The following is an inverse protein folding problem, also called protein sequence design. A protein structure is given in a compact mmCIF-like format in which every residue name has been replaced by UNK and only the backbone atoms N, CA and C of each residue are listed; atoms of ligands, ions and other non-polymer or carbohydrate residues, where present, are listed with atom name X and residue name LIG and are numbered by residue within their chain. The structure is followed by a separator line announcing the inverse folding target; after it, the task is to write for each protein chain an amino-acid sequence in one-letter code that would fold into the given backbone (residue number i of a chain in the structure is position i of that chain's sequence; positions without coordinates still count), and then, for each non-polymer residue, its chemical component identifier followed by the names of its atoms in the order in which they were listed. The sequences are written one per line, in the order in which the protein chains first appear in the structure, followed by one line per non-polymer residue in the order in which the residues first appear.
data_IF_083045218651
#
_entry.id   IF_083045218651
#
_cell.length_a   1.000
_cell.length_b   1.000
_cell.length_c   1.000
_cell.angle_alpha   90.00
_cell.angle_beta   90.00
_cell.angle_gamma   90.00
#
_symmetry.space_group_name_H-M   'P 1'
#
loop_
_entity.id
_entity.type
_entity.pdbx_description
1 polymer ?
#
# COMPACT_ATOMS: atom_id res chain seq x y z
N UNK A 1 -6.69 -3.80 -28.42
CA UNK A 1 -5.32 -3.44 -29.14
C UNK A 1 -4.07 -4.07 -28.17
N UNK A 2 -3.80 -5.48 -28.16
CA UNK A 2 -3.02 -5.94 -27.21
C UNK A 2 -1.67 -5.36 -27.44
N UNK A 3 -0.68 -5.12 -26.54
CA UNK A 3 0.50 -4.72 -26.87
C UNK A 3 2.26 -5.63 -26.33
N UNK A 4 1.80 -7.10 -26.15
CA UNK A 4 2.27 -8.01 -25.43
C UNK A 4 3.15 -8.95 -26.30
N UNK A 5 3.45 -8.11 -27.53
CA UNK A 5 4.52 -9.08 -27.91
C UNK A 5 5.93 -7.99 -28.99
N UNK A 6 6.56 -7.38 -28.07
CA UNK A 6 7.84 -7.40 -28.87
C UNK A 6 8.61 -8.34 -28.67
N UNK A 7 8.89 -9.40 -29.41
CA UNK A 7 10.21 -10.38 -29.22
C UNK A 7 10.84 -9.78 -30.23
N UNK A 8 11.70 -9.06 -29.95
CA UNK A 8 12.90 -8.18 -31.32
C UNK A 8 14.27 -8.68 -30.43
N UNK A 9 15.11 -9.48 -30.95
CA UNK A 9 16.30 -9.81 -31.16
C UNK A 9 17.01 -9.32 -32.18
N UNK A 10 18.04 -8.80 -30.61
CA UNK A 10 19.10 -7.73 -31.49
C UNK A 10 20.26 -7.97 -31.40
N UNK A 11 21.58 -8.21 -32.36
CA UNK A 11 22.95 -8.65 -31.92
C UNK A 11 23.74 -7.15 -32.03
N UNK A 12 24.62 -7.03 -30.94
CA UNK A 12 25.48 -6.28 -31.10
C UNK A 12 26.79 -6.55 -30.92
N UNK A 13 27.46 -6.58 -31.84
CA UNK A 13 29.00 -6.73 -32.13
C UNK A 13 29.66 -5.96 -31.07
N UNK A 14 30.52 -6.38 -30.67
CA UNK A 14 31.30 -5.86 -29.18
C UNK A 14 33.07 -6.36 -29.96
N UNK A 15 34.03 -5.28 -29.83
CA UNK A 15 35.19 -5.32 -30.11
C UNK A 15 36.08 -6.16 -29.44
N UNK A 16 36.45 -6.90 -30.46
CA UNK A 16 37.84 -7.68 -29.58
C UNK A 16 38.16 -7.73 -28.66
N UNK A 17 38.07 -8.63 -27.69
CA UNK A 17 38.82 -8.89 -26.53
C UNK A 17 40.18 -9.32 -26.56
N UNK A 18 41.24 -9.35 -25.76
CA UNK A 18 42.55 -10.12 -25.49
C UNK A 18 42.19 -11.19 -24.97
N UNK A 19 42.87 -12.50 -25.95
CA UNK A 19 42.42 -13.74 -25.24
C UNK A 19 43.44 -14.00 -24.23
N UNK A 20 43.58 -13.03 -22.51
CA UNK A 20 44.27 -13.54 -22.19
C UNK A 20 43.82 -14.09 -20.51
N UNK A 21 42.42 -14.68 -21.07
CA UNK A 21 41.66 -15.56 -19.80
C UNK A 21 40.64 -15.04 -18.55
N UNK A 22 41.23 -13.80 -18.80
CA UNK A 22 40.57 -13.08 -18.11
C UNK A 22 38.91 -13.67 -17.89
N UNK A 23 38.28 -12.58 -16.88
CA UNK A 23 36.55 -12.43 -16.71
C UNK A 23 36.24 -11.19 -16.55
N UNK A 24 35.37 -11.05 -17.88
CA UNK A 24 34.49 -9.89 -18.02
C UNK A 24 33.28 -10.03 -17.58
N UNK A 25 32.56 -9.02 -17.28
CA UNK A 25 31.38 -9.16 -16.87
C UNK A 25 30.62 -7.78 -17.71
N UNK A 26 29.10 -8.58 -18.54
CA UNK A 26 28.58 -7.88 -19.24
C UNK A 26 27.27 -7.42 -18.26
N UNK A 27 27.09 -5.99 -18.42
CA UNK A 27 25.62 -5.71 -17.98
C UNK A 27 24.47 -5.19 -18.28
N UNK A 28 23.41 -5.28 -18.82
CA UNK A 28 22.42 -4.43 -19.41
C UNK A 28 21.81 -3.49 -18.95
N UNK A 29 21.98 -2.16 -18.95
CA UNK A 29 21.44 -1.18 -18.46
C UNK A 29 20.27 -0.63 -19.50
N UNK A 30 19.12 0.01 -18.75
CA UNK A 30 17.64 0.35 -19.45
C UNK A 30 17.63 1.48 -18.90
N UNK A 31 17.17 2.25 -19.62
CA UNK A 31 16.61 3.85 -19.72
C UNK A 31 14.99 3.91 -19.37
N UNK A 32 14.14 2.47 -19.12
CA UNK A 32 12.77 2.41 -19.10
C UNK A 32 12.15 2.47 -17.26
N UNK A 33 11.51 3.32 -17.44
CA UNK A 33 10.92 4.10 -16.40
C UNK A 33 10.62 2.99 -15.04
N UNK A 34 11.20 2.31 -13.68
CA UNK A 34 10.42 1.67 -13.08
C UNK A 34 9.15 1.47 -12.10
N UNK A 35 8.90 3.13 -12.45
CA UNK A 35 7.51 3.31 -11.92
C UNK A 35 6.61 3.20 -12.93
N UNK A 36 6.63 2.54 -13.97
CA UNK A 36 5.41 1.67 -14.91
C UNK A 36 5.69 0.74 -15.49
N UNK A 37 7.27 0.34 -15.14
CA UNK A 37 7.39 -1.54 -15.61
C UNK A 37 8.50 -1.71 -14.50
N UNK A 38 7.72 -3.50 -14.01
CA UNK A 38 8.70 -3.90 -13.96
C UNK A 38 10.10 -4.91 -14.78
N UNK A 39 11.06 -4.47 -14.27
CA UNK A 39 12.50 -5.18 -14.71
C UNK A 39 13.48 -5.81 -14.19
N UNK A 40 14.07 -6.97 -14.59
CA UNK A 40 15.27 -7.19 -14.08
C UNK A 40 16.50 -7.16 -15.34
N UNK A 41 17.59 -6.35 -14.72
CA UNK A 41 18.19 -6.37 -15.65
C UNK A 41 19.64 -7.19 -15.77
N UNK A 42 19.69 -8.00 -16.71
CA UNK A 42 20.50 -9.28 -16.72
C UNK A 42 22.12 -8.94 -16.94
N UNK A 43 22.94 -9.42 -15.88
CA UNK A 43 24.20 -9.35 -15.97
C UNK A 43 24.80 -11.00 -16.15
N UNK A 44 25.82 -11.20 -16.92
CA UNK A 44 26.41 -12.34 -17.38
C UNK A 44 27.56 -11.84 -17.07
N UNK A 45 28.69 -12.95 -16.23
CA UNK A 45 29.92 -13.51 -16.44
C UNK A 45 30.73 -14.25 -17.43
N UNK A 46 31.89 -13.73 -18.73
CA UNK A 46 32.41 -14.98 -19.31
C UNK A 46 33.83 -14.75 -19.16
N UNK A 47 34.82 -15.81 -19.42
CA UNK A 47 35.98 -15.62 -19.87
C UNK A 47 36.37 -15.36 -21.35
N UNK A 48 37.51 -14.91 -21.75
CA UNK A 48 38.24 -14.22 -23.28
C UNK A 48 38.66 -15.61 -23.59
N UNK A 49 38.82 -16.83 -23.07
CA UNK A 49 39.26 -18.10 -23.60
C UNK A 49 39.21 -18.39 -25.14
N UNK A 50 38.17 -17.94 -25.86
CA UNK A 50 37.40 -18.11 -27.12
C UNK A 50 37.75 -17.33 -28.11
N UNK A 51 37.40 -17.70 -29.16
CA UNK A 51 37.66 -17.09 -30.98
C UNK A 51 36.11 -15.95 -30.60
N UNK A 52 34.97 -16.67 -30.90
CA UNK A 52 33.49 -16.32 -30.76
C UNK A 52 33.18 -16.49 -29.48
N UNK A 53 31.99 -15.61 -28.58
CA UNK A 53 31.49 -15.67 -27.83
C UNK A 53 29.82 -15.46 -27.82
N UNK A 54 28.87 -16.02 -27.95
CA UNK A 54 27.34 -15.93 -28.46
C UNK A 54 26.68 -15.38 -26.74
N UNK A 55 26.46 -14.01 -26.43
CA UNK A 55 26.15 -14.49 -24.75
C UNK A 55 24.72 -13.54 -25.13
N UNK A 56 23.27 -14.14 -24.95
CA UNK A 56 22.18 -13.85 -24.60
C UNK A 56 21.87 -13.20 -23.58
N UNK A 57 21.38 -11.91 -23.49
CA UNK A 57 20.56 -10.80 -22.17
C UNK A 57 19.43 -11.16 -22.35
N UNK A 58 18.54 -11.75 -21.64
CA UNK A 58 17.37 -11.64 -21.71
C UNK A 58 16.29 -10.40 -20.79
N UNK A 59 15.67 -9.79 -21.78
CA UNK A 59 15.03 -8.74 -20.75
C UNK A 59 13.67 -8.67 -21.71
N UNK A 60 12.92 -8.88 -20.06
CA UNK A 60 11.38 -8.82 -20.52
C UNK A 60 10.53 -8.08 -19.49
N UNK A 61 10.98 -6.63 -19.64
CA UNK A 61 10.10 -5.79 -19.31
C UNK A 61 8.75 -5.92 -19.13
N UNK A 62 7.72 -5.68 -17.92
CA UNK A 62 6.43 -5.86 -17.57
C UNK A 62 5.89 -4.78 -16.96
N UNK A 63 4.66 -4.20 -18.05
CA UNK A 63 3.92 -3.18 -17.49
C UNK A 63 3.73 -3.58 -16.15
N UNK A 64 3.90 -2.34 -15.09
CA UNK A 64 3.13 -2.51 -13.58
C UNK A 64 1.84 -2.06 -14.33
N UNK A 65 0.77 -2.48 -14.21
CA UNK A 65 -1.07 -2.16 -14.20
C UNK A 65 -0.89 -1.36 -12.89
N UNK A 66 -1.65 0.08 -12.49
CA UNK A 66 -1.76 0.67 -11.46
C UNK A 66 -2.58 -0.10 -10.72
N UNK A 67 -1.97 -0.80 -9.30
CA UNK A 67 -3.13 -1.26 -8.96
C UNK A 67 -4.02 -0.49 -8.49
N UNK A 68 -5.47 -0.08 -9.02
CA UNK A 68 -6.36 0.57 -8.76
C UNK A 68 -6.68 0.47 -6.95
N UNK A 69 -5.94 1.24 -6.37
CA UNK A 69 -5.87 1.12 -5.63
C UNK A 69 -7.74 1.68 -5.11
N UNK A 70 -8.46 0.63 -4.95
CA UNK A 70 -10.06 0.58 -5.20
C UNK A 70 -9.88 1.81 -3.94
N UNK A 71 -10.35 3.21 -4.00
CA UNK A 71 -10.03 3.95 -3.39
C UNK A 71 -10.50 3.63 -1.66
N UNK A 72 -9.58 3.74 -0.84
CA UNK A 72 -9.68 3.23 0.60
C UNK A 72 -11.25 3.85 0.53
N UNK A 73 -11.73 5.06 0.45
CA UNK A 73 -13.15 5.73 0.24
C UNK A 73 -14.42 5.35 -0.47
N UNK A 74 -13.99 4.32 -1.32
CA UNK A 74 -15.20 3.49 -2.15
C UNK A 74 -15.66 1.66 -1.22
N UNK A 75 -14.91 1.90 -0.47
CA UNK A 75 -15.13 0.74 0.40
C UNK A 75 -16.39 1.04 1.49
N UNK A 76 -16.22 2.35 2.22
CA UNK A 76 -17.29 3.20 2.64
C UNK A 76 -18.18 4.25 2.01
N UNK A 77 -18.10 4.14 0.57
CA UNK A 77 -18.98 4.94 -0.14
C UNK A 77 -20.48 4.15 -0.45
N UNK A 78 -19.62 2.80 -0.83
CA UNK A 78 -20.79 1.96 -1.24
C UNK A 78 -21.81 1.54 -0.28
N UNK A 79 -21.45 1.46 0.86
CA UNK A 79 -22.42 0.72 2.18
C UNK A 79 -23.07 2.61 2.67
N UNK A 80 -22.82 3.98 2.37
CA UNK A 80 -23.70 4.58 2.49
C UNK A 80 -24.02 4.97 1.43
N UNK A 81 -24.23 4.65 0.39
CA UNK A 81 -24.89 4.86 -1.06
C UNK A 81 -26.13 3.74 -1.07
N UNK A 82 -25.76 2.56 -0.59
CA UNK A 82 -26.69 1.86 -0.71
C UNK A 82 -27.89 2.21 0.62
N UNK A 83 -27.47 2.59 2.27
CA UNK A 83 -28.28 3.08 3.01
C UNK A 83 -29.04 4.50 2.96
N UNK A 84 -28.04 5.67 1.57
CA UNK A 84 -28.99 6.47 1.13
C UNK A 84 -30.17 6.21 0.34
N UNK A 85 -29.62 4.88 -0.48
CA UNK A 85 -30.88 4.31 -1.44
C UNK A 85 -31.84 3.80 -0.85
N UNK A 86 -31.43 3.12 0.58
CA UNK A 86 -32.31 2.03 0.84
C UNK A 86 -33.48 3.40 2.03
N UNK A 87 -33.07 4.62 2.37
CA UNK A 87 -33.47 5.67 2.99
C UNK A 87 -34.77 6.48 2.37
N UNK A 88 -33.87 6.41 0.79
CA UNK A 88 -35.01 7.03 -0.26
C UNK A 88 -35.97 6.09 -0.49
N UNK A 89 -35.64 5.09 -0.92
CA UNK A 89 -36.54 3.83 -0.69
C UNK A 89 -37.76 3.81 0.12
N UNK A 90 -37.33 3.56 1.31
CA UNK A 90 -38.28 3.10 2.45
C UNK A 90 -38.18 4.83 3.87
N UNK A 91 -38.25 5.70 3.58
CA UNK A 91 -37.97 6.76 4.30
C UNK A 91 -39.04 6.72 5.50
N UNK A 92 -40.17 5.61 5.12
CA UNK A 92 -41.17 5.43 6.85
C UNK A 92 -40.31 4.46 7.87
N UNK A 93 -39.33 3.59 7.60
CA UNK A 93 -39.29 2.74 8.40
C UNK A 93 -37.26 3.13 8.75
N UNK A 94 -36.62 3.60 8.14
CA UNK A 94 -35.44 3.62 8.00
C UNK A 94 -35.36 5.09 8.63
N UNK A 95 -35.88 5.93 8.51
CA UNK A 95 -35.38 7.37 9.12
C UNK A 95 -35.56 7.53 10.60
N UNK A 96 -36.75 6.76 11.33
CA UNK A 96 -36.40 6.15 12.87
C UNK A 96 -35.69 4.83 13.46
N UNK A 97 -34.81 4.40 12.35
CA UNK A 97 -33.61 3.30 12.75
C UNK A 97 -32.09 3.83 12.47
N UNK A 98 -32.38 5.27 11.61
CA UNK A 98 -31.24 5.92 11.72
C UNK A 98 -30.94 6.74 13.20
N UNK A 99 -32.13 7.16 13.14
CA UNK A 99 -32.38 8.43 14.55
C UNK A 99 -32.09 7.33 15.78
N UNK A 100 -32.82 6.09 15.78
CA UNK A 100 -32.32 5.32 17.30
C UNK A 100 -30.83 4.92 17.02
N UNK A 101 -30.16 4.67 16.11
CA UNK A 101 -28.50 4.34 16.14
C UNK A 101 -27.67 6.11 16.42
N UNK A 102 -27.92 6.97 15.75
CA UNK A 102 -27.68 8.51 16.39
C UNK A 102 -27.77 8.41 18.05
N UNK A 103 -29.14 8.06 18.55
CA UNK A 103 -29.22 8.34 19.34
C UNK A 103 -28.52 7.21 20.38
N UNK A 104 -28.25 5.60 20.20
CA UNK A 104 -27.37 5.55 20.99
C UNK A 104 -26.18 5.38 20.85
N UNK A 105 -25.18 6.28 20.09
CA UNK A 105 -23.90 6.53 19.76
C UNK A 105 -23.65 7.52 20.29
N UNK A 106 -24.89 8.48 20.61
CA UNK A 106 -24.41 9.66 21.87
C UNK A 106 -24.68 9.42 22.92
N UNK A 107 -25.72 8.36 23.15
CA UNK A 107 -26.19 7.74 24.66
C UNK A 107 -24.91 7.15 25.36
N UNK A 108 -24.49 6.21 24.62
CA UNK A 108 -22.97 5.97 25.15
C UNK A 108 -22.01 6.77 25.17
N UNK A 109 -21.79 7.87 24.24
CA UNK A 109 -20.71 8.76 24.42
C UNK A 109 -20.89 9.16 25.83
N UNK A 110 -22.04 9.83 26.17
CA UNK A 110 -22.73 10.53 27.36
C UNK A 110 -22.78 9.77 28.52
N UNK A 111 -23.20 8.30 28.25
CA UNK A 111 -22.53 7.77 29.46
C UNK A 111 -20.99 6.80 29.41
N UNK A 112 -20.28 7.01 28.65
CA UNK A 112 -18.50 7.12 28.87
C UNK A 112 -18.03 7.84 29.65
N UNK A 113 -18.97 9.35 29.00
CA UNK A 113 -18.40 11.03 29.95
C UNK A 113 -18.71 10.64 31.31
N UNK A 114 -19.88 10.19 31.82
CA UNK A 114 -20.06 10.44 33.39
C UNK A 114 -19.36 9.37 33.72
N UNK A 115 -19.45 8.12 33.41
CA UNK A 115 -18.80 7.20 34.21
C UNK A 115 -17.15 8.05 34.75
N UNK A 116 -16.39 8.10 33.23
CA UNK A 116 -14.58 9.15 33.44
C UNK A 116 -15.37 10.42 34.79
N UNK A 117 -16.29 11.10 34.64
CA UNK A 117 -16.16 12.12 35.55
C UNK A 117 -16.76 11.67 37.07
N UNK A 118 -17.40 10.57 37.26
CA UNK A 118 -17.51 9.85 38.70
C UNK A 118 -16.20 9.48 39.35
N UNK A 119 -15.61 8.44 37.95
CA UNK A 119 -14.46 8.21 38.34
C UNK A 119 -13.14 9.03 38.90
N UNK A 120 -13.27 10.01 38.15
CA UNK A 120 -12.17 11.77 38.83
C UNK A 120 -12.96 12.16 39.80
N UNK A 121 -13.83 12.54 39.93
CA UNK A 121 -14.11 12.75 41.48
C UNK A 121 -13.99 12.17 42.42
N UNK A 122 -14.62 10.08 42.29
CA UNK A 122 -14.19 9.51 43.89
C UNK A 122 -12.26 9.44 43.95
N UNK A 123 -11.42 9.59 42.87
CA UNK A 123 -10.02 9.86 43.20
C UNK A 123 -9.51 11.50 43.49
N UNK A 124 -10.15 12.25 43.38
CA UNK A 124 -9.88 13.78 44.02
C UNK A 124 -10.53 13.99 45.34
N UNK A 125 -11.20 12.95 45.33
CA UNK A 125 -11.65 13.05 46.58
C UNK A 125 -10.80 12.09 47.72
N UNK A 126 -10.14 11.03 47.53
CA UNK A 126 -9.53 10.15 47.78
C UNK A 126 -7.99 11.24 47.95
N UNK A 127 -7.53 12.03 47.13
CA UNK A 127 -6.40 12.78 46.77
C UNK A 127 -6.73 13.80 48.08
N UNK A 128 -7.63 13.94 48.11
CA UNK A 128 -8.20 15.47 49.35
C UNK A 128 -7.85 14.74 50.64
N UNK A 129 -8.04 13.94 51.23
CA UNK A 129 -8.47 13.12 52.34
C UNK A 129 -6.75 12.92 52.69
N UNK A 130 -5.62 12.60 51.61
CA UNK A 130 -4.46 12.30 52.19
C UNK A 130 -3.49 13.39 51.92
N UNK A 131 -3.65 14.52 51.51
CA UNK A 131 -2.82 15.72 51.56
C UNK A 131 -3.39 16.71 52.98
N UNK A 132 -4.57 15.93 53.83
CA UNK A 132 -4.63 16.72 54.96
C UNK A 132 -3.72 16.27 56.35
N UNK A 133 -2.83 14.67 55.98
CA UNK A 133 -2.50 14.61 56.96
C UNK A 133 -0.67 14.52 57.12
N UNK A 134 -0.23 15.92 56.71
CA UNK A 134 1.06 16.10 56.03
C UNK A 134 1.45 17.18 56.48
N UNK A 135 1.35 17.85 58.12
CA UNK A 135 1.62 19.05 58.32
C UNK A 135 1.81 19.11 59.65
N UNK A 136 3.27 18.42 59.96
CA UNK A 136 4.10 18.52 60.90
C UNK A 136 5.89 18.68 60.09
#
# INVERSE_FOLDING_TARGET
MNLDQFHYIDYIDFPPLERNGESYVLILHSTLSRFQFDFTLPQVTFTSNGYHKHITLTFNPTRKVPDQDVAQGSYIALPLTLLLLLAAYNHEKVIPLLLQLVNRIQGVRSMSQVSADNAALDEAKRQAKRQKARRT
#
